data_IF_105116453361
#
_entry.id   IF_105116453361
#
_cell.length_a   1.000
_cell.length_b   1.000
_cell.length_c   1.000
_cell.angle_alpha   90.00
_cell.angle_beta   90.00
_cell.angle_gamma   90.00
#
_symmetry.space_group_name_H-M   'P 1'
#
loop_
_entity.id
_entity.type
_entity.pdbx_description
1 polymer ?
#
# COMPACT_ATOMS: atom_id res chain seq x y z
N UNK A 1 -67.24 50.17 -22.84
CA UNK A 1 -66.49 49.27 -21.52
C UNK A 1 -65.73 48.40 -22.51
N UNK A 2 -64.17 48.96 -22.03
CA UNK A 2 -62.97 47.90 -22.60
C UNK A 2 -62.28 47.83 -21.70
N UNK A 3 -61.89 46.85 -20.83
CA UNK A 3 -61.06 46.38 -20.04
C UNK A 3 -59.83 46.43 -20.74
N UNK A 4 -58.83 46.93 -20.16
CA UNK A 4 -57.30 46.69 -21.11
C UNK A 4 -56.41 45.94 -19.72
N UNK A 5 -56.30 44.63 -20.24
CA UNK A 5 -55.91 43.67 -19.01
C UNK A 5 -54.20 44.29 -19.08
N UNK A 6 -53.42 44.26 -17.82
CA UNK A 6 -52.33 44.81 -17.36
C UNK A 6 -51.44 43.39 -17.50
N UNK A 7 -50.69 42.91 -18.62
CA UNK A 7 -50.30 41.84 -19.13
C UNK A 7 -48.77 42.24 -19.24
N UNK A 8 -48.31 43.26 -18.41
CA UNK A 8 -46.69 43.50 -17.95
C UNK A 8 -46.48 43.24 -16.67
N UNK A 9 -47.53 43.20 -15.97
CA UNK A 9 -47.09 42.73 -13.96
C UNK A 9 -46.71 41.50 -13.89
N UNK A 10 -47.66 40.61 -14.90
CA UNK A 10 -47.73 38.57 -14.27
C UNK A 10 -46.15 38.44 -15.14
N UNK A 11 -45.95 38.62 -16.14
CA UNK A 11 -44.58 38.42 -16.78
C UNK A 11 -43.46 39.13 -15.75
N UNK A 12 -43.62 39.74 -15.75
CA UNK A 12 -42.06 40.33 -14.08
C UNK A 12 -42.00 39.74 -13.07
N UNK A 13 -43.26 38.98 -12.40
CA UNK A 13 -43.35 38.31 -11.28
C UNK A 13 -42.97 36.79 -11.72
N UNK A 14 -43.54 36.23 -13.08
CA UNK A 14 -43.19 35.02 -13.48
C UNK A 14 -41.81 34.40 -13.54
N UNK A 15 -40.76 36.00 -14.09
CA UNK A 15 -39.60 35.84 -14.40
C UNK A 15 -38.71 36.00 -12.92
N UNK A 16 -39.38 36.33 -11.75
CA UNK A 16 -38.62 36.75 -10.84
C UNK A 16 -38.76 35.20 -9.82
N UNK A 17 -39.77 34.87 -10.08
CA UNK A 17 -40.20 33.45 -9.27
C UNK A 17 -39.40 32.11 -10.10
N UNK A 18 -39.27 32.15 -11.22
CA UNK A 18 -38.45 31.10 -12.28
C UNK A 18 -36.32 31.38 -12.25
N UNK A 19 -36.38 32.90 -11.82
CA UNK A 19 -34.53 33.31 -11.36
C UNK A 19 -34.81 32.43 -9.71
N UNK A 20 -35.59 32.73 -8.79
CA UNK A 20 -35.55 32.29 -7.67
C UNK A 20 -35.67 30.25 -7.55
N UNK A 21 -36.12 29.90 -8.23
CA UNK A 21 -36.32 28.54 -8.46
C UNK A 21 -34.95 28.16 -9.41
N UNK A 22 -34.24 28.61 -10.71
CA UNK A 22 -33.15 28.35 -11.39
C UNK A 22 -32.12 28.39 -10.30
N UNK A 23 -32.13 29.51 -9.04
CA UNK A 23 -30.72 30.08 -8.09
C UNK A 23 -30.82 28.62 -6.83
N UNK A 24 -32.19 28.10 -6.27
CA UNK A 24 -32.62 26.98 -5.93
C UNK A 24 -32.00 25.81 -6.76
N UNK A 25 -32.25 25.75 -7.96
CA UNK A 25 -31.74 24.75 -8.24
C UNK A 25 -30.48 24.31 -8.66
N UNK A 26 -29.84 25.63 -8.75
CA UNK A 26 -28.04 25.72 -9.05
C UNK A 26 -27.38 25.20 -7.32
N UNK A 27 -28.25 25.81 -6.43
CA UNK A 27 -27.89 25.33 -4.96
C UNK A 27 -28.11 23.37 -4.51
N UNK A 28 -29.13 23.78 -5.73
CA UNK A 28 -29.52 22.02 -4.95
C UNK A 28 -28.83 20.73 -6.14
N UNK A 29 -27.56 21.36 -7.05
CA UNK A 29 -27.26 20.73 -8.12
C UNK A 29 -25.51 21.05 -7.64
N UNK A 30 -25.21 21.59 -6.18
CA UNK A 30 -24.25 21.27 -5.70
C UNK A 30 -23.98 20.09 -4.70
N UNK A 31 -24.74 19.29 -4.62
CA UNK A 31 -24.41 17.84 -4.34
C UNK A 31 -23.11 17.74 -5.36
N UNK A 32 -22.13 17.52 -4.71
CA UNK A 32 -20.71 17.35 -4.79
C UNK A 32 -21.16 15.71 -4.41
N UNK A 33 -21.36 14.58 -5.47
CA UNK A 33 -21.43 13.36 -5.15
C UNK A 33 -19.90 13.50 -5.30
N UNK A 34 -19.36 13.64 -4.03
CA UNK A 34 -17.63 13.27 -3.65
C UNK A 34 -17.91 11.69 -3.84
N UNK A 35 -17.92 11.25 -5.13
CA UNK A 35 -17.10 10.39 -5.66
C UNK A 35 -15.85 10.41 -4.74
N UNK A 36 -16.36 9.36 -3.67
CA UNK A 36 -14.79 9.37 -2.93
C UNK A 36 -13.88 8.09 -3.61
N UNK A 37 -13.08 9.07 -4.20
CA UNK A 37 -12.06 8.66 -4.68
C UNK A 37 -11.06 8.54 -3.52
N UNK A 38 -10.91 7.15 -2.90
CA UNK A 38 -9.97 6.27 -2.33
C UNK A 38 -8.38 6.61 -2.95
N UNK A 39 -7.87 7.38 -2.23
CA UNK A 39 -6.15 6.76 -2.62
C UNK A 39 -6.01 6.35 -1.69
N UNK A 40 -5.50 4.87 -2.12
CA UNK A 40 -4.46 4.04 -0.97
C UNK A 40 -3.27 4.38 -1.27
N UNK A 41 -2.32 4.51 -0.15
CA UNK A 41 -0.99 4.31 -0.39
C UNK A 41 -0.35 3.18 0.39
N UNK A 42 0.10 1.98 -0.45
CA UNK A 42 0.84 1.07 0.09
C UNK A 42 2.23 1.00 -0.65
N UNK A 43 3.24 0.78 -0.29
CA UNK A 43 4.36 -0.53 0.21
C UNK A 43 5.49 0.28 0.33
N UNK A 44 5.24 -0.14 2.23
CA UNK A 44 6.82 -0.37 2.95
C UNK A 44 7.36 -1.38 3.33
N UNK A 45 8.16 -1.85 2.79
CA UNK A 45 9.50 -2.80 3.20
C UNK A 45 10.00 -1.65 3.30
N UNK A 46 10.35 -1.25 4.56
CA UNK A 46 11.23 -0.96 5.03
C UNK A 46 12.70 -1.19 5.17
N UNK A 47 13.20 -1.82 5.40
CA UNK A 47 14.71 -2.59 5.97
C UNK A 47 15.46 -1.73 6.67
N UNK A 48 14.94 -0.97 7.50
CA UNK A 48 15.45 0.56 8.07
C UNK A 48 14.86 2.28 7.46
N UNK A 49 14.86 1.75 6.27
CA UNK A 49 14.70 3.45 5.70
C UNK A 49 13.50 3.89 5.83
N UNK A 50 13.42 4.31 7.12
CA UNK A 50 11.91 5.02 7.53
C UNK A 50 12.83 6.53 8.33
N UNK A 51 11.83 7.19 7.75
CA UNK A 51 12.20 8.89 9.04
C UNK A 51 10.86 9.69 8.79
N UNK A 52 10.29 9.19 10.19
CA UNK A 52 9.01 10.09 10.18
C UNK A 52 8.75 11.51 9.85
N UNK A 53 9.53 12.34 9.63
CA UNK A 53 9.53 13.74 9.59
C UNK A 53 9.53 13.61 7.83
N UNK A 54 10.60 13.20 6.98
CA UNK A 54 10.67 12.88 5.50
C UNK A 54 9.40 12.29 5.06
N UNK A 55 9.08 11.22 5.58
CA UNK A 55 7.85 10.69 5.29
C UNK A 55 6.79 11.09 5.08
N UNK A 56 6.61 11.91 6.36
CA UNK A 56 5.12 12.55 6.70
C UNK A 56 5.27 13.72 5.23
N UNK A 57 6.21 14.30 4.84
CA UNK A 57 6.30 15.31 4.13
C UNK A 57 5.72 14.88 2.72
N UNK A 58 6.33 13.25 2.26
CA UNK A 58 5.92 12.39 1.55
C UNK A 58 4.38 12.27 1.23
N UNK A 59 3.76 11.72 2.41
CA UNK A 59 2.72 11.42 2.51
C UNK A 59 1.47 12.65 2.37
N UNK A 60 2.33 14.18 3.08
CA UNK A 60 1.22 15.15 2.92
C UNK A 60 0.99 15.83 1.57
N UNK A 61 1.85 15.22 0.65
CA UNK A 61 2.06 15.80 -0.81
C UNK A 61 0.99 14.79 -1.41
N UNK A 62 1.22 13.33 -1.28
CA UNK A 62 0.47 12.54 -1.59
C UNK A 62 -0.88 12.35 -1.30
N UNK A 63 -1.25 13.11 0.03
CA UNK A 63 -2.93 12.97 0.46
C UNK A 63 -3.35 11.71 0.52
N UNK A 64 -2.78 10.37 1.18
CA UNK A 64 -3.27 9.37 1.34
C UNK A 64 -4.95 9.46 2.12
N UNK A 65 -5.53 8.56 1.85
CA UNK A 65 -6.78 8.34 2.78
C UNK A 65 -6.11 6.98 4.19
N UNK A 66 -5.53 6.09 3.38
CA UNK A 66 -4.76 4.90 3.80
C UNK A 66 -3.60 4.96 3.76
N UNK A 67 -2.66 4.49 5.07
CA UNK A 67 -1.14 3.65 4.36
C UNK A 67 -0.69 2.85 4.61
N UNK A 68 -0.63 1.65 4.39
CA UNK A 68 -0.17 0.52 4.33
C UNK A 68 0.53 -0.27 4.05
N UNK A 69 1.30 -0.85 5.50
CA UNK A 69 2.48 -1.34 5.77
C UNK A 69 2.73 -2.87 5.41
N UNK A 70 3.88 -3.63 4.59
CA UNK A 70 3.94 -4.72 4.53
C UNK A 70 4.69 -5.89 5.72
N UNK A 71 5.21 -4.97 6.14
CA UNK A 71 6.40 -5.39 6.89
C UNK A 71 7.93 -5.56 6.92
N UNK A 72 8.64 -6.39 7.40
CA UNK A 72 10.02 -5.46 7.20
C UNK A 72 10.54 -4.39 7.75
N UNK A 73 10.20 -4.15 9.02
CA UNK A 73 10.60 -2.80 8.97
C UNK A 73 12.10 -2.47 9.50
N UNK A 74 12.67 -3.12 9.99
CA UNK A 74 13.92 -3.51 10.24
C UNK A 74 14.66 -4.24 11.71
N UNK A 75 14.63 -5.62 11.03
CA UNK A 75 15.13 -6.80 11.95
C UNK A 75 14.83 -6.09 13.59
N UNK A 76 13.80 -6.17 14.35
CA UNK A 76 12.93 -6.21 14.93
C UNK A 76 13.26 -4.56 15.38
N UNK A 77 13.45 -3.94 15.32
CA UNK A 77 13.96 -2.22 15.43
C UNK A 77 12.41 -1.65 15.88
N UNK A 78 11.62 -2.01 17.18
CA UNK A 78 11.64 -1.25 18.08
C UNK A 78 10.88 0.30 18.15
N UNK A 79 11.86 1.10 18.10
CA UNK A 79 11.81 2.25 17.77
C UNK A 79 11.39 2.69 16.40
N UNK A 80 12.02 1.69 15.56
CA UNK A 80 11.36 2.72 14.18
C UNK A 80 9.70 2.13 14.38
N UNK A 81 9.29 0.84 14.82
CA UNK A 81 7.84 0.84 14.54
C UNK A 81 7.07 2.07 15.66
N UNK A 82 8.10 2.13 16.41
CA UNK A 82 6.89 3.14 17.14
C UNK A 82 7.12 4.41 16.46
N UNK A 83 7.64 5.00 16.11
CA UNK A 83 7.96 6.11 14.68
C UNK A 83 6.91 5.89 13.57
N UNK A 84 6.42 4.42 13.14
CA UNK A 84 5.49 4.09 12.27
C UNK A 84 3.81 4.53 13.16
N UNK A 85 3.81 4.10 14.26
CA UNK A 85 3.03 4.19 14.87
C UNK A 85 2.36 5.58 15.74
N UNK A 86 3.36 6.90 15.75
CA UNK A 86 3.60 8.22 15.51
C UNK A 86 2.62 8.83 14.47
N UNK A 87 2.77 7.67 13.37
CA UNK A 87 2.05 8.86 12.01
C UNK A 87 0.93 8.97 12.07
N UNK A 88 0.40 10.49 11.77
CA UNK A 88 -0.86 10.80 11.89
C UNK A 88 -1.50 10.23 11.06
N UNK A 89 -1.04 9.56 10.10
CA UNK A 89 -2.49 9.27 8.59
C UNK A 89 -2.72 8.27 9.21
N UNK A 90 -4.28 7.80 8.91
CA UNK A 90 -4.83 6.39 8.90
C UNK A 90 -3.60 5.22 8.35
N UNK A 91 -3.46 4.25 9.14
CA UNK A 91 -2.58 3.35 8.84
C UNK A 91 -2.79 1.53 9.15
N UNK A 92 -2.27 0.76 8.04
CA UNK A 92 -2.39 -0.56 9.18
C UNK A 92 -1.41 -1.56 9.13
N UNK A 93 -0.88 -2.30 9.20
CA UNK A 93 0.45 -2.55 9.12
C UNK A 93 0.28 -4.65 9.20
N UNK A 94 1.50 -4.78 9.15
CA UNK A 94 1.72 -6.67 9.08
C UNK A 94 2.81 -6.26 9.09
N UNK A 95 3.56 -7.58 10.31
CA UNK A 95 4.74 -7.72 10.67
C UNK A 95 5.29 -8.71 9.75
N UNK A 96 6.62 -8.48 9.26
CA UNK A 96 7.26 -9.72 8.50
C UNK A 96 7.79 -10.22 8.91
N UNK A 97 8.86 -11.27 7.99
CA UNK A 97 9.72 -12.00 8.91
C UNK A 97 11.18 -11.14 9.66
N UNK A 98 11.66 -10.02 9.02
CA UNK A 98 12.73 -9.48 9.89
C UNK A 98 12.33 -8.96 10.58
N UNK A 99 11.23 -8.78 11.31
CA UNK A 99 10.19 -8.20 12.44
C UNK A 99 10.02 -9.38 13.23
N UNK A 100 10.40 -10.70 12.99
CA UNK A 100 10.69 -10.90 14.39
C UNK A 100 11.79 -12.32 13.88
N UNK A 101 12.98 -11.70 13.85
CA UNK A 101 14.06 -11.83 12.89
C UNK A 101 15.19 -12.64 14.52
N UNK A 102 15.23 -11.50 15.58
CA UNK A 102 15.96 -12.95 17.12
C UNK A 102 15.34 -12.90 18.07
N UNK A 103 13.48 -13.64 17.56
CA UNK A 103 12.60 -13.90 18.91
C UNK A 103 12.35 -15.32 18.18
N UNK A 104 12.97 -16.88 18.08
CA UNK A 104 12.87 -17.80 17.37
C UNK A 104 12.39 -18.31 19.40
N UNK A 105 12.08 -17.57 20.01
CA UNK A 105 11.86 -18.33 21.59
C UNK A 105 11.76 -17.10 22.30
N UNK A 106 10.77 -17.47 23.04
CA UNK A 106 9.87 -15.74 24.26
C UNK A 106 9.65 -16.83 25.48
N UNK A 107 10.17 -15.68 26.51
CA UNK A 107 9.53 -16.23 27.88
C UNK A 107 8.23 -15.25 28.17
N UNK A 108 7.18 -16.07 29.01
CA UNK A 108 5.86 -14.83 29.78
C UNK A 108 6.64 -13.65 30.40
N UNK A 109 7.96 -13.81 31.45
CA UNK A 109 8.39 -13.00 32.35
C UNK A 109 8.60 -11.60 31.45
N UNK A 110 9.00 -11.56 30.43
CA UNK A 110 9.77 -10.74 29.55
C UNK A 110 8.98 -10.00 28.37
N UNK A 111 8.89 -9.17 27.96
CA UNK A 111 8.41 -8.42 26.42
C UNK A 111 9.79 -9.02 25.74
N UNK A 112 9.69 -9.40 24.63
CA UNK A 112 10.87 -9.46 23.23
C UNK A 112 10.20 -8.34 22.58
N UNK A 113 10.86 -8.44 21.57
CA UNK A 113 11.03 -7.13 20.72
C UNK A 113 9.28 -7.49 19.72
N UNK A 114 9.20 -8.99 19.41
CA UNK A 114 7.67 -8.09 18.90
C UNK A 114 6.66 -8.10 19.60
N UNK A 115 6.54 -8.65 21.39
CA UNK A 115 5.30 -8.36 21.54
C UNK A 115 5.41 -6.57 21.82
N UNK A 116 6.63 -5.93 22.00
CA UNK A 116 6.75 -4.40 21.93
C UNK A 116 6.67 -3.83 20.41
N UNK A 117 7.00 -4.58 19.36
CA UNK A 117 6.59 -3.80 18.26
C UNK A 117 4.85 -3.77 18.26
N UNK A 118 3.94 -4.87 18.69
CA UNK A 118 2.26 -5.33 18.41
C UNK A 118 1.90 -4.15 19.38
N UNK A 119 2.85 -4.21 20.86
CA UNK A 119 2.09 -2.75 21.64
C UNK A 119 2.23 -1.57 20.85
N UNK A 120 3.55 -1.16 20.15
CA UNK A 120 3.12 -0.25 19.47
C UNK A 120 2.41 0.18 18.45
N UNK A 121 1.86 -0.94 17.50
CA UNK A 121 0.86 -0.88 16.58
C UNK A 121 -0.27 -0.71 17.05
N UNK A 122 -0.82 -1.58 18.03
CA UNK A 122 -1.74 -2.04 18.68
C UNK A 122 -3.14 -2.23 17.89
N UNK A 123 -4.06 -1.97 17.54
CA UNK A 123 -4.95 -2.06 16.31
C UNK A 123 -4.62 -1.73 14.89
N UNK A 124 -3.54 -1.47 15.23
CA UNK A 124 -3.28 -0.71 13.16
C UNK A 124 -2.44 -2.04 12.88
N UNK A 125 -2.06 -3.05 13.51
CA UNK A 125 -1.31 -4.49 13.28
C UNK A 125 -2.62 -5.78 12.92
N UNK A 126 -2.73 -5.81 11.53
CA UNK A 126 -4.20 -6.52 11.16
C UNK A 126 -3.81 -8.24 11.02
N UNK A 127 -2.70 -8.55 11.59
CA UNK A 127 -2.84 -10.08 11.09
C UNK A 127 -3.76 -10.63 11.54
N UNK A 128 -4.43 -12.00 10.45
CA UNK A 128 -5.59 -12.40 10.94
C UNK A 128 -6.76 -11.81 11.14
N UNK A 129 -6.87 -9.90 10.84
CA UNK A 129 -7.76 -9.54 11.35
C UNK A 129 -8.45 -8.99 10.03
N UNK A 130 -10.12 -8.30 10.01
CA UNK A 130 -10.23 -7.52 9.19
C UNK A 130 -10.88 -6.30 9.36
N UNK A 131 -10.23 -5.43 8.74
CA UNK A 131 -11.08 -3.24 9.20
C UNK A 131 -11.72 -2.87 8.09
N UNK A 132 -13.41 -2.72 8.25
CA UNK A 132 -14.02 -2.44 6.96
C UNK A 132 -13.89 -0.80 7.13
N UNK A 133 -14.02 -0.20 5.45
CA UNK A 133 -14.36 0.92 5.54
C UNK A 133 -15.44 1.06 4.36
N UNK A 134 -16.44 1.49 5.14
CA UNK A 134 -17.83 1.29 4.55
C UNK A 134 -18.07 2.00 3.31
N UNK A 135 -17.80 3.33 3.55
CA UNK A 135 -18.04 4.46 2.75
C UNK A 135 -16.97 4.37 1.79
N UNK A 136 -16.17 3.74 2.24
CA UNK A 136 -15.12 3.46 0.46
C UNK A 136 -15.74 1.92 -0.12
N UNK A 137 -16.38 1.51 0.13
CA UNK A 137 -16.81 -0.25 -0.15
C UNK A 137 -16.01 -0.53 -0.11
N UNK A 138 -14.72 -1.10 0.93
CA UNK A 138 -13.77 -1.66 0.85
C UNK A 138 -13.08 -2.20 2.67
N UNK A 139 -12.70 -3.68 2.71
CA UNK A 139 -12.20 -4.06 3.46
C UNK A 139 -10.97 -4.65 3.39
N UNK A 140 -10.09 -4.31 4.36
CA UNK A 140 -8.73 -4.89 4.46
C UNK A 140 -8.62 -6.06 5.70
N UNK A 141 -8.03 -6.98 5.24
CA UNK A 141 -7.77 -8.41 5.97
C UNK A 141 -6.37 -8.43 5.88
N UNK A 142 -6.03 -8.87 7.22
CA UNK A 142 -4.44 -9.23 7.70
C UNK A 142 -4.63 -10.64 7.53
N UNK A 143 -2.65 -10.79 6.70
CA UNK A 143 -2.56 -12.49 6.49
C UNK A 143 -2.43 -12.95 7.24
N UNK A 144 -0.85 -13.77 7.14
CA UNK A 144 0.00 -14.27 8.13
C UNK A 144 0.96 -13.36 8.40
N UNK A 145 1.43 -13.02 9.54
CA UNK A 145 2.45 -12.75 9.62
C UNK A 145 3.83 -13.17 10.22
N UNK A 146 5.14 -12.47 9.63
CA UNK A 146 6.46 -13.52 10.07
C UNK A 146 6.80 -14.45 8.96
N UNK A 147 5.92 -14.27 7.61
CA UNK A 147 6.39 -14.91 6.62
C UNK A 147 7.03 -14.74 6.08
N UNK A 148 8.31 -15.47 6.24
CA UNK A 148 9.46 -15.68 4.93
C UNK A 148 9.08 -16.85 3.50
N UNK A 149 7.76 -17.11 3.27
CA UNK A 149 7.56 -17.76 1.89
C UNK A 149 7.72 -18.91 2.60
N UNK A 150 6.89 -19.69 1.81
CA UNK A 150 6.98 -21.21 1.79
C UNK A 150 6.42 -21.89 3.06
N UNK A 151 7.07 -22.86 3.99
CA UNK A 151 6.74 -23.17 5.69
C UNK A 151 6.74 -22.03 6.69
N UNK A 152 5.88 -22.54 7.18
CA UNK A 152 5.59 -21.63 8.74
C UNK A 152 6.96 -21.17 9.32
N UNK A 153 7.28 -19.68 9.43
CA UNK A 153 8.26 -19.22 10.38
C UNK A 153 7.50 -19.23 11.64
N UNK A 154 9.19 -18.96 13.12
CA UNK A 154 8.46 -18.81 13.64
C UNK A 154 7.16 -19.64 14.67
N UNK A 155 6.47 -20.92 14.61
CA UNK A 155 5.49 -21.76 14.90
C UNK A 155 5.04 -21.29 16.21
N UNK A 156 5.84 -21.20 17.01
CA UNK A 156 6.08 -20.97 18.70
C UNK A 156 5.56 -19.75 18.60
N UNK A 157 5.81 -18.12 17.88
CA UNK A 157 5.17 -17.30 18.13
C UNK A 157 3.72 -17.14 17.61
N UNK A 158 3.27 -17.93 16.43
CA UNK A 158 2.46 -18.01 15.68
C UNK A 158 1.49 -18.83 16.63
N UNK A 159 1.93 -19.55 17.11
CA UNK A 159 1.11 -20.76 17.90
C UNK A 159 0.58 -19.88 19.21
N UNK A 160 1.28 -18.84 20.01
CA UNK A 160 0.76 -18.71 21.66
C UNK A 160 0.43 -16.96 21.31
N UNK A 161 0.35 -16.13 19.94
CA UNK A 161 -0.04 -15.21 19.94
C UNK A 161 -1.27 -15.22 19.19
N UNK A 162 -1.50 -15.75 17.90
CA UNK A 162 -2.13 -16.13 16.89
C UNK A 162 -3.02 -17.36 16.77
N UNK A 163 -2.60 -18.52 18.20
CA UNK A 163 -3.46 -19.51 18.04
C UNK A 163 -3.15 -20.40 16.59
N UNK A 164 -2.07 -20.07 15.89
CA UNK A 164 -1.71 -20.83 14.32
C UNK A 164 -0.31 -21.73 14.95
N UNK A 165 -1.48 -23.43 14.26
CA UNK A 165 -0.05 -24.01 14.70
C UNK A 165 0.44 -25.05 12.94
N UNK A 166 0.15 -25.00 12.25
CA UNK A 166 -0.11 -25.28 10.60
C UNK A 166 -0.71 -24.10 9.57
N UNK A 167 -0.45 -24.57 8.52
CA UNK A 167 -0.57 -23.85 7.27
C UNK A 167 -2.47 -23.75 7.22
N UNK A 168 -3.13 -24.83 7.37
CA UNK A 168 -4.15 -25.46 7.03
C UNK A 168 -5.23 -23.67 8.03
N UNK A 169 -4.38 -24.10 9.59
CA UNK A 169 -5.08 -22.99 10.45
C UNK A 169 -5.02 -21.45 10.52
N UNK A 170 -4.08 -21.25 9.54
CA UNK A 170 -3.52 -20.31 9.08
C UNK A 170 -4.48 -19.77 8.40
N UNK A 171 -4.53 -20.89 6.82
CA UNK A 171 -5.22 -20.53 5.70
C UNK A 171 -7.04 -19.90 6.29
N UNK A 172 -7.20 -20.79 6.99
CA UNK A 172 -8.46 -20.90 7.80
C UNK A 172 -8.55 -19.29 8.21
N UNK A 173 -7.89 -18.97 8.92
CA UNK A 173 -7.88 -17.92 9.69
C UNK A 173 -7.87 -16.71 9.26
N UNK A 174 -7.05 -16.90 7.63
CA UNK A 174 -7.28 -15.17 6.64
C UNK A 174 -8.81 -15.54 5.56
N UNK A 175 -8.96 -16.70 5.85
CA UNK A 175 -10.57 -16.98 5.04
C UNK A 175 -12.13 -16.62 5.77
N UNK A 176 -11.65 -16.95 6.89
CA UNK A 176 -13.00 -16.56 8.29
C UNK A 176 -12.49 -15.10 8.51
N UNK A 177 -11.60 -14.47 8.47
CA UNK A 177 -11.24 -12.74 8.47
C UNK A 177 -12.08 -12.11 7.33
N UNK A 178 -11.84 -12.82 5.84
CA UNK A 178 -12.23 -12.38 4.59
C UNK A 178 -13.83 -12.25 4.79
N UNK A 179 -14.60 -13.50 4.72
CA UNK A 179 -15.65 -14.07 4.15
C UNK A 179 -17.18 -12.90 5.46
N UNK A 180 -16.32 -12.40 6.09
CA UNK A 180 -16.99 -11.54 6.92
C UNK A 180 -17.28 -10.25 6.26
N UNK A 181 -16.62 -9.97 5.72
CA UNK A 181 -16.52 -8.94 4.56
C UNK A 181 -18.30 -8.52 4.01
N UNK A 182 -18.49 -7.16 3.63
CA UNK A 182 -19.92 -6.98 3.13
C UNK A 182 -19.41 -7.17 1.47
N UNK A 183 -20.84 -8.11 0.57
CA UNK A 183 -20.67 -8.32 -0.55
C UNK A 183 -20.34 -7.27 -1.76
N UNK A 184 -20.40 -6.00 -1.39
CA UNK A 184 -19.85 -5.13 -2.17
C UNK A 184 -18.94 -4.47 -1.79
N UNK A 185 -17.98 -4.81 -1.03
CA UNK A 185 -16.55 -4.48 -0.85
C UNK A 185 -15.69 -5.20 -1.63
N UNK A 186 -14.52 -4.10 -1.99
CA UNK A 186 -13.39 -4.74 -2.47
C UNK A 186 -12.98 -5.42 -1.43
N UNK A 187 -12.20 -6.30 -1.63
CA UNK A 187 -11.49 -7.32 -0.47
C UNK A 187 -9.99 -6.89 -0.97
N UNK A 188 -8.96 -6.45 -0.03
CA UNK A 188 -8.01 -6.29 -0.33
C UNK A 188 -7.18 -7.03 0.95
N UNK A 189 -6.32 -7.82 0.78
CA UNK A 189 -5.52 -9.21 1.25
C UNK A 189 -4.33 -8.16 1.67
N UNK A 190 -3.71 -7.98 2.56
CA UNK A 190 -2.58 -7.32 3.30
C UNK A 190 -2.10 -8.57 3.73
N UNK A 191 -0.84 -9.03 3.21
CA UNK A 191 0.13 -9.85 3.34
C UNK A 191 1.80 -9.36 3.77
N UNK A 192 2.36 -9.91 4.23
CA UNK A 192 3.99 -9.63 4.24
C UNK A 192 4.64 -10.62 2.79
N UNK A 193 4.57 -11.28 2.51
CA UNK A 193 4.80 -12.26 1.31
C UNK A 193 3.46 -12.78 0.38
N UNK A 194 3.49 -12.86 -0.70
CA UNK A 194 2.58 -13.38 -1.85
C UNK A 194 2.40 -14.97 -2.09
N UNK A 195 0.70 -15.26 -2.26
CA UNK A 195 0.78 -16.85 -2.49
C UNK A 195 1.54 -17.86 -3.46
N UNK A 196 1.69 -18.22 -3.23
CA UNK A 196 2.36 -19.83 -4.21
C UNK A 196 1.37 -20.34 -5.20
N UNK A 197 1.91 -20.68 -6.07
CA UNK A 197 1.63 -20.56 -7.35
C UNK A 197 1.77 -19.58 -8.38
N UNK A 198 2.77 -18.35 -8.07
CA UNK A 198 2.89 -17.64 -8.72
C UNK A 198 4.49 -16.97 -9.15
N UNK A 199 5.67 -18.33 -8.51
CA UNK A 199 6.99 -17.73 -8.96
C UNK A 199 7.63 -18.81 -9.57
N UNK A 200 7.13 -19.37 -10.59
CA UNK A 200 7.39 -20.61 -11.19
C UNK A 200 9.46 -20.05 -12.11
N UNK A 201 9.43 -18.89 -12.29
CA UNK A 201 10.64 -18.69 -12.61
C UNK A 201 11.01 -17.77 -11.98
N UNK A 202 12.35 -16.97 -11.69
CA UNK A 202 13.03 -16.60 -10.31
C UNK A 202 12.49 -14.95 -10.68
N UNK A 203 12.21 -14.62 -11.60
CA UNK A 203 11.89 -13.12 -12.40
C UNK A 203 9.82 -12.86 -11.85
N UNK A 204 9.51 -14.06 -11.79
CA UNK A 204 7.94 -14.00 -11.32
C UNK A 204 7.45 -13.02 -9.84
N UNK A 205 6.54 -12.77 -9.52
CA UNK A 205 6.20 -11.95 -8.58
C UNK A 205 6.45 -12.74 -7.39
N UNK A 206 6.31 -14.11 -7.00
CA UNK A 206 6.70 -15.03 -6.03
C UNK A 206 8.09 -15.97 -5.79
N UNK A 207 8.58 -15.64 -7.48
CA UNK A 207 10.12 -16.50 -7.58
C UNK A 207 11.12 -16.45 -6.69
N UNK A 208 11.70 -17.50 -6.19
CA UNK A 208 13.15 -17.21 -5.61
C UNK A 208 14.39 -17.16 -6.63
N UNK A 209 15.11 -16.14 -6.55
CA UNK A 209 16.14 -16.14 -7.12
C UNK A 209 17.37 -15.82 -6.61
N UNK A 210 17.42 -16.49 -5.14
CA UNK A 210 18.84 -16.26 -4.63
C UNK A 210 19.47 -17.62 -4.51
N UNK A 211 18.42 -18.61 -5.13
CA UNK A 211 19.18 -20.06 -4.89
C UNK A 211 19.20 -20.45 -6.28
N UNK A 212 20.08 -21.52 -6.41
CA UNK A 212 20.32 -21.93 -7.76
C UNK A 212 18.66 -23.09 -7.77
N UNK A 213 18.33 -23.03 -8.88
CA UNK A 213 17.23 -23.74 -9.59
C UNK A 213 16.03 -22.68 -9.31
N UNK A 214 16.58 -22.09 -8.32
CA UNK A 214 14.93 -20.91 -8.19
C UNK A 214 13.77 -21.69 -7.40
N UNK A 215 12.71 -21.61 -7.83
CA UNK A 215 11.36 -22.29 -7.46
C UNK A 215 10.16 -20.93 -6.75
N UNK A 216 8.70 -21.68 -6.15
CA UNK A 216 7.84 -21.10 -5.91
C UNK A 216 8.47 -20.31 -4.38
N UNK A 217 8.52 -18.88 -3.90
CA UNK A 217 8.90 -19.00 -2.53
C UNK A 217 7.11 -18.37 -1.90
N UNK A 218 6.22 -18.54 -2.66
CA UNK A 218 4.40 -18.22 -1.93
C UNK A 218 4.24 -18.80 -0.77
N UNK A 219 3.09 -18.31 -0.35
CA UNK A 219 2.38 -18.61 1.15
C UNK A 219 1.57 -19.62 0.75
N UNK A 220 1.95 -20.56 0.09
CA UNK A 220 0.63 -21.80 0.45
C UNK A 220 -0.39 -21.53 1.41
N UNK A 221 -0.38 -20.96 2.94
CA UNK A 221 -1.83 -20.81 3.19
C UNK A 221 -2.47 -19.51 2.67
N UNK A 222 -1.94 -18.69 1.90
CA UNK A 222 -2.49 -17.36 1.21
C UNK A 222 -3.39 -17.86 0.20
N UNK A 223 -2.57 -18.66 -0.35
CA UNK A 223 -2.90 -19.45 -1.86
C UNK A 223 -4.12 -19.71 -1.86
N UNK A 224 -4.49 -20.83 -0.02
CA UNK A 224 -5.63 -22.01 0.13
C UNK A 224 -6.57 -20.87 0.27
N UNK A 225 -6.30 -20.22 1.23
CA UNK A 225 -7.69 -18.94 1.58
C UNK A 225 -7.77 -18.10 0.76
N UNK A 226 -7.07 -17.60 -0.77
CA UNK A 226 -8.17 -16.99 -1.94
C UNK A 226 -8.59 -18.12 -2.51
N UNK A 227 -8.15 -19.53 -2.93
CA UNK A 227 -9.02 -20.20 -3.46
C UNK A 227 -10.35 -20.64 -3.22
N UNK A 228 -10.28 -21.03 -1.56
CA UNK A 228 -11.58 -20.82 -0.92
C UNK A 228 -12.27 -19.54 -0.78
N UNK A 229 -12.04 -18.60 -1.09
CA UNK A 229 -12.84 -17.42 -0.97
C UNK A 229 -13.42 -17.20 -2.95
N UNK A 230 -12.58 -17.97 -3.36
CA UNK A 230 -13.32 -18.28 -4.92
C UNK A 230 -14.30 -18.74 -4.98
N UNK A 231 -14.25 -19.91 -4.11
CA UNK A 231 -14.85 -21.25 -4.27
C UNK A 231 -16.16 -20.74 -3.55
N UNK A 232 -16.45 -20.09 -2.90
CA UNK A 232 -17.19 -19.46 -1.73
C UNK A 232 -18.27 -19.10 -2.44
N UNK A 233 -18.34 -18.07 -3.86
CA UNK A 233 -19.00 -17.35 -4.46
C UNK A 233 -19.60 -16.27 -4.15
N UNK A 234 -19.48 -15.83 -2.63
CA UNK A 234 -19.65 -14.54 -2.09
C UNK A 234 -18.89 -13.36 -2.45
N UNK A 235 -17.93 -13.40 -3.10
CA UNK A 235 -17.34 -12.49 -3.74
C UNK A 235 -17.40 -11.74 -5.18
N UNK A 236 -18.56 -10.83 -5.17
CA UNK A 236 -18.82 -10.35 -6.83
C UNK A 236 -17.50 -9.41 -7.48
N UNK A 237 -16.63 -8.79 -6.20
CA UNK A 237 -15.43 -8.59 -6.49
C UNK A 237 -14.18 -9.10 -6.61
N UNK A 238 -13.58 -9.30 -7.24
CA UNK A 238 -11.90 -10.15 -7.26
C UNK A 238 -11.16 -8.75 -6.35
N UNK A 239 -10.54 -10.02 -5.82
CA UNK A 239 -9.85 -9.48 -4.32
C UNK A 239 -8.56 -8.95 -4.95
N UNK A 240 -7.90 -7.77 -4.21
CA UNK A 240 -6.70 -7.42 -4.20
C UNK A 240 -5.71 -7.97 -3.10
N UNK A 241 -4.92 -8.30 -3.46
CA UNK A 241 -3.72 -9.14 -3.22
C UNK A 241 -2.64 -8.00 -2.85
N UNK A 242 -2.26 -7.50 -1.68
CA UNK A 242 -0.83 -6.47 -1.78
C UNK A 242 0.00 -6.96 -0.49
N UNK A 243 1.34 -7.35 -0.79
CA UNK A 243 1.91 -7.54 -0.01
C UNK A 243 3.75 -7.28 -0.90
N UNK A 244 4.52 -7.42 -0.05
CA UNK A 244 5.68 -7.16 0.02
C UNK A 244 7.05 -8.57 -0.15
N UNK A 245 7.83 -8.57 0.50
CA UNK A 245 9.20 -9.42 1.14
C UNK A 245 10.15 -9.54 -0.57
N UNK A 246 9.22 -10.21 -1.39
CA UNK A 246 10.10 -10.58 -2.65
C UNK A 246 10.74 -9.27 -3.61
N UNK A 247 11.81 -8.68 -3.56
CA UNK A 247 12.37 -7.93 -3.33
C UNK A 247 12.38 -7.41 -5.34
N UNK A 248 12.12 -6.32 -5.53
CA UNK A 248 11.90 -5.47 -7.31
C UNK A 248 13.11 -5.79 -7.90
N UNK A 249 14.52 -5.54 -7.60
CA UNK A 249 15.75 -5.95 -7.96
C UNK A 249 16.19 -7.47 -7.54
N UNK A 250 16.38 -8.27 -8.16
CA UNK A 250 16.65 -9.57 -8.48
C UNK A 250 18.23 -9.75 -7.96
N UNK A 251 18.63 -10.81 -7.06
CA UNK A 251 19.64 -11.37 -6.20
C UNK A 251 20.74 -10.93 -7.42
N UNK A 252 22.37 -11.10 -7.07
CA UNK A 252 23.29 -11.27 -8.00
C UNK A 252 23.08 -10.20 -9.43
N UNK A 253 22.23 -8.85 -9.34
CA UNK A 253 21.99 -8.29 -10.43
C UNK A 253 21.16 -9.34 -11.69
N UNK A 254 19.93 -9.79 -11.33
CA UNK A 254 19.52 -10.61 -12.32
C UNK A 254 18.50 -10.02 -13.13
N UNK A 255 18.09 -8.84 -12.62
CA UNK A 255 17.30 -7.96 -14.04
C UNK A 255 16.37 -7.72 -12.35
N UNK A 256 14.74 -7.64 -13.24
CA UNK A 256 13.78 -7.13 -12.11
C UNK A 256 12.77 -7.87 -12.45
N UNK A 257 11.64 -8.33 -10.80
CA UNK A 257 10.98 -8.98 -10.44
C UNK A 257 9.67 -7.98 -11.64
N UNK A 258 8.80 -9.16 -11.71
CA UNK A 258 7.18 -8.51 -11.81
C UNK A 258 6.64 -8.36 -10.70
N UNK A 259 6.21 -7.06 -10.84
CA UNK A 259 5.70 -6.54 -9.77
C UNK A 259 4.26 -6.23 -9.14
N UNK A 260 3.67 -6.37 -10.59
CA UNK A 260 1.85 -6.67 -10.68
C UNK A 260 1.78 -8.36 -11.71
N UNK A 261 0.46 -8.93 -11.32
CA UNK A 261 0.29 -9.95 -11.86
C UNK A 261 -1.57 -10.02 -11.81
N UNK A 262 -2.01 -10.06 -13.60
CA UNK A 262 -3.40 -9.74 -13.08
C UNK A 262 -3.97 -11.60 -14.06
N UNK A 263 -4.68 -12.38 -12.35
CA UNK A 263 -4.81 -13.51 -12.74
C UNK A 263 -6.43 -13.54 -14.07
N UNK A 264 -6.56 -14.33 -14.67
CA UNK A 264 -7.66 -14.64 -15.52
C UNK A 264 -9.27 -14.48 -14.78
N UNK A 265 -9.46 -14.20 -13.58
CA UNK A 265 -10.36 -14.08 -12.75
C UNK A 265 -9.96 -12.63 -12.25
N UNK A 266 -9.51 -11.66 -12.85
CA UNK A 266 -8.96 -10.09 -12.60
C UNK A 266 -8.80 -10.29 -10.89
N UNK A 267 -8.62 -11.15 -10.50
CA UNK A 267 -7.38 -11.05 -8.68
C UNK A 267 -6.44 -10.35 -9.17
N UNK A 268 -6.08 -9.46 -8.75
CA UNK A 268 -4.59 -8.24 -8.92
C UNK A 268 -4.10 -8.88 -7.82
N UNK A 269 -2.52 -9.27 -7.71
CA UNK A 269 -1.71 -9.60 -6.83
C UNK A 269 -0.36 -8.54 -7.41
N UNK A 270 -0.20 -7.12 -6.12
CA UNK A 270 0.64 -6.32 -6.11
C UNK A 270 1.45 -6.72 -5.10
N UNK A 271 2.77 -6.92 -5.47
CA UNK A 271 4.00 -6.72 -4.89
C UNK A 271 4.61 -5.46 -4.82
N UNK A 272 5.02 -4.30 -3.61
CA UNK A 272 5.73 -3.50 -3.67
C UNK A 272 7.05 -3.15 -3.17
N UNK A 273 7.24 -4.61 -2.52
CA UNK A 273 8.74 -4.60 -2.36
C UNK A 273 10.02 -4.06 -3.15
N UNK A 274 9.79 -2.74 -3.38
CA UNK A 274 10.77 -1.58 -3.93
C UNK A 274 12.05 -1.53 -2.48
N UNK A 275 13.21 -2.00 -3.03
CA UNK A 275 14.32 -2.04 -2.14
C UNK A 275 15.55 -1.84 -2.59
N UNK A 276 16.59 -0.73 -2.72
CA UNK A 276 16.15 0.00 -1.90
C UNK A 276 14.46 1.25 -1.82
N UNK A 277 14.03 1.44 -1.34
CA UNK A 277 13.05 2.45 -1.27
C UNK A 277 13.56 4.15 -1.67
N UNK A 278 14.40 4.03 -0.54
CA UNK A 278 15.33 5.91 -0.81
C UNK A 278 16.77 5.89 -1.52
N UNK A 279 16.82 6.46 -2.04
CA UNK A 279 17.43 7.07 -3.67
C UNK A 279 18.30 8.11 -3.02
N UNK A 280 19.55 8.10 -3.06
CA UNK A 280 20.27 8.90 -2.92
C UNK A 280 21.05 9.54 -4.08
N UNK A 281 21.29 10.94 -4.31
CA UNK A 281 21.50 11.77 -5.68
C UNK A 281 22.69 11.02 -6.07
N UNK A 282 23.73 10.48 -5.60
CA UNK A 282 24.88 9.76 -5.79
C UNK A 282 25.06 8.77 -6.46
N UNK A 283 23.73 8.13 -6.69
CA UNK A 283 23.24 6.64 -7.23
C UNK A 283 23.13 6.94 -8.86
N UNK A 284 23.13 7.97 -9.43
CA UNK A 284 22.48 8.59 -10.71
C UNK A 284 24.31 9.03 -11.36
N UNK A 285 25.14 9.55 -10.11
CA UNK A 285 26.38 10.11 -10.73
C UNK A 285 27.34 8.71 -10.86
N UNK A 286 26.86 7.68 -10.58
CA UNK A 286 27.74 6.58 -10.23
C UNK A 286 28.26 5.66 -11.52
N UNK A 287 26.86 5.27 -12.09
CA UNK A 287 26.66 4.43 -13.46
C UNK A 287 27.30 5.09 -14.95
N UNK A 288 27.57 6.21 -14.77
CA UNK A 288 28.36 6.73 -15.76
C UNK A 288 30.32 7.21 -15.45
N UNK A 289 30.78 6.64 -14.32
CA UNK A 289 32.17 6.90 -14.18
C UNK A 289 33.25 5.86 -14.11
N UNK A 290 33.46 5.20 -14.77
CA UNK A 290 34.49 4.36 -15.01
C UNK A 290 35.89 4.91 -14.88
N UNK A 291 36.45 5.54 -14.22
CA UNK A 291 37.86 5.78 -13.91
C UNK A 291 38.51 6.40 -12.98
N UNK A 292 38.94 5.67 -12.54
CA UNK A 292 40.39 5.94 -11.09
C UNK A 292 41.00 7.15 -11.10
N UNK A 293 41.21 8.02 -10.13
CA UNK A 293 41.71 8.92 -9.41
C UNK A 293 42.03 8.91 -7.66
N UNK A 294 42.82 8.51 -7.34
CA UNK A 294 43.33 9.05 -5.81
C UNK A 294 43.59 10.57 -5.57
N UNK A 295 43.09 11.04 -5.18
CA UNK A 295 43.49 12.06 -4.17
C UNK A 295 42.80 13.08 -2.98
N UNK A 296 43.31 13.15 -1.95
CA UNK A 296 42.37 13.80 -0.69
C UNK A 296 43.03 15.21 -1.28
N UNK A 297 42.01 16.18 -0.78
CA UNK A 297 42.15 17.16 0.29
C UNK A 297 40.98 18.34 -0.03
N UNK A 298 39.98 17.94 1.13
CA UNK A 298 38.91 19.59 1.79
C UNK A 298 37.86 20.34 0.81
N UNK A 299 37.16 21.10 1.75
CA UNK A 299 36.29 22.04 1.29
C UNK A 299 35.28 21.67 0.67
N UNK A 300 33.81 20.50 1.06
CA UNK A 300 32.76 20.94 0.66
C UNK A 300 31.79 21.08 1.71
N UNK A 301 31.19 22.13 1.57
CA UNK A 301 29.83 22.34 2.44
C UNK A 301 29.28 21.39 2.31
N UNK A 302 28.00 20.82 3.26
CA UNK A 302 27.25 19.66 3.51
C UNK A 302 26.08 20.64 2.46
N UNK A 303 26.51 19.50 1.39
CA UNK A 303 25.24 19.56 0.36
C UNK A 303 23.67 18.97 0.79
N UNK A 304 23.14 19.73 0.45
CA UNK A 304 21.88 19.31 1.06
C UNK A 304 21.79 17.75 0.71
N UNK A 305 21.18 16.67 1.62
CA UNK A 305 21.38 15.11 1.04
C UNK A 305 20.07 15.89 0.25
N UNK A 306 19.60 15.30 -0.78
CA UNK A 306 18.39 15.27 -1.64
C UNK A 306 18.03 13.21 -1.39
N UNK A 307 17.02 13.30 -1.00
CA UNK A 307 16.47 11.94 -0.78
C UNK A 307 15.02 11.62 -1.69
N UNK A 308 15.43 10.69 -2.66
CA UNK A 308 14.54 10.31 -3.38
C UNK A 308 13.24 9.45 -2.57
N UNK A 309 12.12 8.96 -2.65
CA UNK A 309 11.27 8.28 -2.07
C UNK A 309 10.43 7.32 -2.65
N UNK A 310 10.52 6.31 -3.11
CA UNK A 310 9.29 5.35 -3.49
C UNK A 310 7.94 5.13 -3.08
N UNK A 311 7.37 5.25 -3.60
CA UNK A 311 5.76 4.94 -3.33
C UNK A 311 5.25 4.19 -4.59
N UNK A 312 4.03 2.87 -3.69
CA UNK A 312 3.34 2.73 -4.93
C UNK A 312 2.14 2.72 -4.19
N UNK A 313 1.19 3.49 -5.12
CA UNK A 313 -0.14 4.15 -5.26
C UNK A 313 -1.07 3.43 -5.77
N UNK A 314 -2.30 2.93 -5.37
CA UNK A 314 -3.23 2.54 -5.62
C UNK A 314 -4.62 3.31 -5.37
N UNK A 315 -5.22 3.67 -6.83
CA UNK A 315 -6.65 4.50 -6.58
C UNK A 315 -7.83 3.53 -6.68
N UNK A 316 -8.56 3.58 -5.50
CA UNK A 316 -9.46 2.75 -5.48
C UNK A 316 -10.74 3.66 -5.79
N UNK A 317 -11.54 3.49 -6.60
CA UNK A 317 -13.40 4.32 -6.63
C UNK A 317 -14.19 2.87 -6.71
N UNK A 318 -15.25 2.99 -5.96
CA UNK A 318 -16.38 1.96 -6.19
C UNK A 318 -15.95 0.88 -5.91
N UNK A 319 -15.15 0.68 -5.09
CA UNK A 319 -14.94 -0.83 -4.31
C UNK A 319 -14.35 -1.65 -5.71
N UNK A 320 -13.25 -0.66 -6.55
CA UNK A 320 -12.52 -1.22 -7.45
C UNK A 320 -11.42 -0.29 -7.48
N UNK A 321 -10.55 -0.92 -8.21
CA UNK A 321 -9.03 -0.57 -8.40
C UNK A 321 -9.02 -0.02 -9.37
N UNK A 322 -8.93 1.45 -9.86
CA UNK A 322 -9.06 2.50 -11.19
C UNK A 322 -7.64 1.88 -11.44
N UNK A 323 -6.35 2.31 -10.61
CA UNK A 323 -4.93 2.74 -11.24
C UNK A 323 -3.85 2.07 -10.20
N UNK A 324 -2.88 2.02 -10.82
CA UNK A 324 -1.58 1.43 -9.74
C UNK A 324 -0.74 2.32 -10.46
N UNK A 325 0.19 2.83 -9.45
CA UNK A 325 1.52 3.70 -10.11
C UNK A 325 2.58 3.88 -9.01
N UNK A 326 3.64 3.66 -9.71
CA UNK A 326 4.88 4.16 -8.85
C UNK A 326 5.27 5.34 -8.63
N UNK A 327 5.36 6.05 -7.56
CA UNK A 327 5.45 7.31 -7.47
C UNK A 327 7.08 7.85 -6.82
N UNK A 328 8.14 8.60 -7.46
CA UNK A 328 9.43 8.95 -7.04
C UNK A 328 8.82 10.23 -6.12
N UNK A 329 9.30 10.66 -5.07
CA UNK A 329 9.33 12.36 -4.38
C UNK A 329 10.68 12.09 -3.87
N UNK A 330 11.13 13.33 -4.16
CA UNK A 330 12.26 14.26 -3.99
C UNK A 330 12.17 15.42 -2.87
N UNK A 331 12.84 15.03 -1.93
CA UNK A 331 12.93 16.65 -1.32
C UNK A 331 14.21 17.44 -1.52
N UNK A 332 14.34 18.99 -1.83
CA UNK A 332 15.16 19.51 -1.89
C UNK A 332 15.03 20.77 -0.87
N UNK A 333 15.86 20.61 0.11
CA UNK A 333 16.49 22.21 0.83
C UNK A 333 17.25 22.79 0.31
N UNK A 334 16.47 24.35 -0.20
CA UNK A 334 17.21 25.25 -0.43
C UNK A 334 17.74 26.41 0.97
N UNK A 335 18.60 26.58 1.11
CA UNK A 335 18.41 27.34 1.97
C UNK A 335 19.18 28.75 1.57
N UNK A 336 18.44 29.80 1.37
CA UNK A 336 18.84 31.16 1.15
C UNK A 336 19.56 32.03 2.09
N UNK A 337 20.68 32.31 1.71
CA UNK A 337 21.41 33.05 3.10
C UNK A 337 20.33 34.57 2.91
N UNK A 338 19.60 34.78 4.60
CA UNK A 338 19.50 36.29 4.55
C UNK A 338 17.98 35.92 4.37
N UNK A 339 17.15 35.31 5.96
CA UNK A 339 15.69 35.61 6.23
C UNK A 339 15.31 33.85 5.54
N UNK A 340 14.92 33.32 6.61
CA UNK A 340 14.18 31.73 6.33
C UNK A 340 12.95 31.85 5.71
N UNK A 341 13.18 31.50 4.61
CA UNK A 341 11.87 31.22 3.41
C UNK A 341 12.84 29.74 3.06
N UNK A 342 12.32 28.42 3.70
CA UNK A 342 11.96 27.45 2.53
C UNK A 342 11.21 27.08 1.59
N UNK A 343 12.04 27.15 0.43
CA UNK A 343 12.00 26.73 -0.69
C UNK A 343 11.94 24.98 -1.37
N UNK A 344 10.99 24.32 -1.11
CA UNK A 344 10.59 22.96 -1.52
C UNK A 344 10.55 22.83 -2.80
N UNK A 345 11.63 22.61 -4.01
CA UNK A 345 11.20 22.44 -5.19
C UNK A 345 11.21 20.63 -5.45
N UNK A 346 9.94 20.67 -6.20
CA UNK A 346 9.30 19.52 -6.34
C UNK A 346 9.68 18.53 -7.68
N UNK A 347 10.11 17.24 -7.96
CA UNK A 347 10.83 16.67 -8.59
C UNK A 347 9.67 15.37 -8.86
N UNK A 348 8.80 14.88 -9.72
CA UNK A 348 8.14 13.90 -9.58
C UNK A 348 8.21 13.12 -11.09
N UNK A 349 8.60 11.67 -10.52
CA UNK A 349 8.64 10.64 -12.11
C UNK A 349 7.15 9.56 -11.56
N UNK A 350 6.63 9.08 -12.36
CA UNK A 350 5.40 8.08 -12.74
C UNK A 350 5.62 7.09 -13.37
N UNK A 351 5.40 6.18 -13.18
CA UNK A 351 4.95 4.94 -13.72
C UNK A 351 3.65 4.80 -13.35
N UNK A 352 3.06 4.51 -14.85
CA UNK A 352 1.33 3.88 -14.65
C UNK A 352 0.73 2.62 -15.67
N UNK A 353 0.15 2.46 -14.37
CA UNK A 353 -1.08 0.89 -14.89
C UNK A 353 -1.84 0.90 -14.66
N UNK A 354 -2.80 0.89 -15.84
CA UNK A 354 -4.19 1.15 -16.07
C UNK A 354 -4.56 -0.13 -16.13
N UNK A 355 -5.68 -0.78 -15.24
CA UNK A 355 -6.40 -1.67 -14.90
C UNK A 355 -7.20 -1.90 -15.95
N UNK A 356 -7.13 -3.14 -16.77
CA UNK A 356 -8.77 -3.24 -17.70
C UNK A 356 -9.42 -4.76 -17.64
N UNK A 357 -10.53 -4.11 -16.99
CA UNK A 357 -11.04 -5.53 -16.73
C UNK A 357 -11.98 -5.50 -17.95
N UNK A 358 -11.87 -7.37 -18.54
CA UNK A 358 -12.90 -7.48 -19.06
C UNK A 358 -13.66 -7.84 -18.44
N UNK A 359 -14.96 -6.72 -19.01
CA UNK A 359 -16.42 -7.59 -18.95
C UNK A 359 -16.80 -8.93 -19.88
N UNK A 360 -16.50 -9.95 -19.42
CA UNK A 360 -17.09 -11.13 -20.41
C UNK A 360 -18.31 -10.97 -20.25
N UNK A 361 -19.04 -10.71 -21.10
CA UNK A 361 -20.62 -10.65 -22.08
C UNK A 361 -20.68 -11.86 -22.47
N UNK A 362 -20.87 -13.09 -21.43
CA UNK A 362 -21.87 -14.64 -22.26
C UNK A 362 -22.85 -13.89 -22.99
N UNK A 363 -22.57 -13.82 -24.63
CA UNK A 363 -24.11 -14.10 -25.58
C UNK A 363 -24.17 -15.74 -25.29
N UNK A 364 -25.55 -15.69 -24.19
CA UNK A 364 -25.17 -17.14 -24.83
C UNK A 364 -27.03 -16.73 -24.84
#
# INVERSE_FOLDING_TARGET
>A
MGQVHNTKNEKRTKAFIASLQWLSLLELQSSVTSYAFLSLFQLLILHGDWDLREDTKALQLLQPDLVLFTGDFGEENVELVRSIAELKFAKLAILGNHDAWFTPCFSQEKKDGVQLQLECLGKDHIAYRRVDFPEQKLSIVGGRPFSHGGRLFRRQLLSARYGVKDMETSAKRIYEAAIGAPEDHLVIILAHNGPSGLGSCANDICGKDWVFGGGDNGDEDLAQAISSLKENGKFHVPPLVVFGHMHKELAYGGGHRKMIVVAADNTIYLNGAIVPRVHSNFDEESEGRTTFTSSETSSSQPVPRRSKRAFTVIDVSDGRVDKITERILGFTQTQKRGKKKKKEKKEEQSVKFKVHYDCGGSKS
#
